data_IF_322719959003
#
_entry.id   IF_322719959003
#
_cell.length_a   1.000
_cell.length_b   1.000
_cell.length_c   1.000
_cell.angle_alpha   90.00
_cell.angle_beta   90.00
_cell.angle_gamma   90.00
#
_symmetry.space_group_name_H-M   'P 1'
#
loop_
_entity.id
_entity.type
_entity.pdbx_description
1 polymer ?
#
# COMPACT_ATOMS: atom_id res chain seq x y z
N UNK A 1 25.46 12.49 8.24
CA UNK A 1 24.60 11.18 9.15
C UNK A 1 23.35 11.19 8.65
N UNK A 2 23.14 9.60 7.69
CA UNK A 2 21.71 9.67 6.87
C UNK A 2 20.76 10.79 7.49
N UNK A 3 19.73 11.19 6.77
CA UNK A 3 18.27 11.74 6.74
C UNK A 3 17.47 10.87 6.60
N UNK A 4 17.24 9.96 7.82
CA UNK A 4 15.86 9.19 8.28
C UNK A 4 14.95 9.84 7.49
N UNK A 5 14.51 9.93 6.12
CA UNK A 5 13.18 10.13 5.84
C UNK A 5 11.85 8.88 6.93
N UNK A 6 11.58 10.03 7.42
CA UNK A 6 10.16 9.57 8.40
C UNK A 6 9.62 9.05 7.74
N UNK A 7 9.05 8.74 6.63
CA UNK A 7 8.17 8.86 5.47
C UNK A 7 9.05 8.28 4.44
N UNK A 8 8.25 7.24 3.62
CA UNK A 8 7.69 6.71 2.11
C UNK A 8 7.25 7.92 1.45
N UNK A 9 7.50 8.63 0.46
CA UNK A 9 6.78 8.93 -0.51
C UNK A 9 6.11 7.57 -1.25
N UNK A 10 4.94 7.68 -1.69
CA UNK A 10 4.11 6.71 -2.60
C UNK A 10 3.20 7.30 -3.64
N UNK A 11 2.93 6.52 -4.63
CA UNK A 11 1.93 6.73 -5.47
C UNK A 11 0.87 5.74 -5.56
N UNK A 12 -0.44 6.00 -5.36
CA UNK A 12 -1.26 4.47 -5.99
C UNK A 12 -1.12 4.28 -7.62
N UNK A 13 -0.84 3.02 -8.14
CA UNK A 13 -0.75 2.47 -8.87
C UNK A 13 -1.85 2.24 -9.76
N UNK A 14 -3.37 2.53 -8.49
CA UNK A 14 -4.62 2.30 -9.74
C UNK A 14 -5.19 0.96 -10.75
N UNK A 15 -6.08 0.72 -10.34
CA UNK A 15 -6.89 -0.63 -11.14
C UNK A 15 -5.74 -1.58 -11.36
N UNK A 16 -5.48 -2.08 -9.89
CA UNK A 16 -4.63 -3.13 -9.85
C UNK A 16 -5.36 -4.43 -8.76
N UNK A 17 -7.33 -3.82 -8.62
CA UNK A 17 -7.84 -4.64 -8.01
C UNK A 17 -8.48 -5.63 -8.61
N UNK A 18 -7.91 -6.17 -10.19
CA UNK A 18 -8.33 -7.45 -10.47
C UNK A 18 -7.24 -8.45 -10.41
N UNK A 19 -8.16 -10.10 -10.52
CA UNK A 19 -7.22 -11.02 -10.31
C UNK A 19 -6.18 -11.78 -11.18
N UNK A 20 -5.82 -10.71 -12.01
CA UNK A 20 -4.60 -10.68 -12.92
C UNK A 20 -3.18 -10.18 -12.22
N UNK A 21 -3.36 -9.40 -10.87
CA UNK A 21 -2.30 -8.71 -9.93
C UNK A 21 -2.57 -9.62 -8.71
N UNK A 22 -3.29 -10.81 -8.78
CA UNK A 22 -3.51 -11.42 -7.33
C UNK A 22 -2.22 -12.21 -7.81
N UNK A 23 -1.55 -13.10 -6.91
CA UNK A 23 -0.58 -13.67 -6.94
C UNK A 23 -1.15 -15.75 -6.82
N UNK A 24 -2.83 -15.31 -6.21
CA UNK A 24 -3.72 -16.49 -6.53
C UNK A 24 -4.98 -15.74 -6.79
N UNK A 25 -5.88 -16.34 -8.00
CA UNK A 25 -7.29 -15.62 -8.81
C UNK A 25 -7.86 -15.19 -7.99
N UNK A 26 -7.76 -15.23 -6.36
CA UNK A 26 -9.48 -15.14 -6.06
C UNK A 26 -9.18 -13.94 -4.74
N UNK A 27 -8.22 -12.93 -4.90
CA UNK A 27 -7.83 -12.15 -4.03
C UNK A 27 -8.03 -10.66 -4.63
N UNK A 28 -9.22 -10.21 -3.32
CA UNK A 28 -10.02 -8.80 -4.05
C UNK A 28 -9.27 -8.01 -2.84
N UNK A 29 -9.93 -6.54 -2.47
CA UNK A 29 -9.02 -5.40 -1.65
C UNK A 29 -9.43 -5.99 -0.82
N UNK A 30 -10.02 -6.91 0.03
CA UNK A 30 -10.09 -7.35 1.41
C UNK A 30 -9.54 -8.66 1.44
N UNK A 31 -9.04 -8.93 0.66
CA UNK A 31 -7.88 -10.19 0.87
C UNK A 31 -6.89 -9.70 0.68
N UNK A 32 -6.57 -8.73 0.35
CA UNK A 32 -5.14 -7.86 -0.14
C UNK A 32 -5.17 -7.33 1.51
N UNK A 33 -5.72 -6.95 2.03
CA UNK A 33 -5.56 -6.47 3.50
C UNK A 33 -5.82 -7.57 4.06
N UNK A 34 -5.87 -8.65 4.27
CA UNK A 34 -5.98 -10.00 4.78
C UNK A 34 -4.01 -10.84 4.73
N UNK A 35 -3.40 -10.87 3.27
CA UNK A 35 -2.46 -11.42 3.26
C UNK A 35 -1.49 -10.69 3.87
N UNK A 36 -1.73 -9.18 3.76
CA UNK A 36 -0.54 -8.29 4.76
C UNK A 36 -0.68 -8.02 5.98
N UNK A 37 -2.04 -8.45 6.91
CA UNK A 37 -2.19 -9.11 8.10
C UNK A 37 -1.18 -10.16 8.46
N UNK A 38 -1.24 -11.28 7.41
CA UNK A 38 -0.52 -12.30 7.60
C UNK A 38 0.88 -12.47 7.52
N UNK A 39 1.12 -11.47 6.84
CA UNK A 39 2.64 -11.37 6.29
C UNK A 39 3.45 -10.47 7.07
N UNK A 40 2.55 -9.96 7.37
CA UNK A 40 3.16 -8.55 8.97
C UNK A 40 2.56 -9.10 10.35
N UNK A 41 2.24 -9.86 10.78
CA UNK A 41 1.57 -10.05 11.83
C UNK A 41 0.41 -8.67 12.77
N UNK A 42 0.82 -7.96 11.76
CA UNK A 42 -0.03 -6.50 11.85
C UNK A 42 -1.39 -5.94 11.97
N UNK A 43 -1.65 -5.66 13.30
CA UNK A 43 -3.15 -5.13 13.46
C UNK A 43 -3.47 -4.26 13.28
N UNK A 44 -3.13 -3.33 12.39
CA UNK A 44 -3.47 -1.93 12.03
C UNK A 44 -4.79 -1.68 11.72
N UNK A 45 -5.30 -0.71 12.20
CA UNK A 45 -7.00 -0.53 12.11
C UNK A 45 -7.06 1.19 11.61
N UNK A 46 -6.10 2.01 11.46
CA UNK A 46 -6.39 3.05 11.01
C UNK A 46 -5.24 3.14 9.48
N UNK A 47 -5.49 3.76 8.60
CA UNK A 47 -5.09 4.36 7.06
C UNK A 47 -3.29 4.33 7.60
N UNK A 48 -2.21 3.97 7.26
CA UNK A 48 -0.86 4.18 7.02
C UNK A 48 -0.34 5.27 6.38
N UNK A 49 -1.34 6.09 5.42
CA UNK A 49 -0.76 7.80 4.96
C UNK A 49 -0.95 8.59 6.31
N UNK A 50 -0.04 9.58 6.38
CA UNK A 50 0.08 10.42 7.34
C UNK A 50 -0.96 11.35 6.91
N UNK A 51 -1.52 11.58 8.77
CA UNK A 51 -2.45 12.71 8.69
C UNK A 51 -4.06 12.14 8.62
N UNK A 52 -3.81 10.60 8.01
CA UNK A 52 -5.06 9.77 8.07
C UNK A 52 -5.63 9.24 9.19
N UNK A 53 -7.08 9.60 9.39
CA UNK A 53 -7.58 8.88 10.75
C UNK A 53 -8.50 7.52 10.27
N UNK A 54 -9.01 7.67 9.31
CA UNK A 54 -10.03 6.50 8.41
C UNK A 54 -9.48 4.94 8.60
N UNK A 55 -10.46 4.74 8.76
CA UNK A 55 -10.84 3.18 9.58
C UNK A 55 -11.36 2.29 8.21
N UNK A 56 -11.86 2.54 7.19
CA UNK A 56 -12.47 2.15 6.21
C UNK A 56 -10.56 1.33 5.58
N UNK A 57 -10.50 0.67 6.25
CA UNK A 57 -8.91 -0.30 6.11
C UNK A 57 -9.22 -1.07 4.41
N UNK A 58 -8.32 -0.69 3.35
CA UNK A 58 -7.77 -1.88 2.29
C UNK A 58 -6.69 -2.26 2.34
N UNK A 59 -6.04 -3.29 1.46
CA UNK A 59 -5.08 -3.50 1.14
C UNK A 59 -4.81 -2.96 -0.30
N UNK A 60 -4.13 -1.80 -0.42
CA UNK A 60 -3.64 -0.99 -2.23
C UNK A 60 -2.39 -1.47 -2.23
N UNK A 61 -2.37 -1.20 -3.21
CA UNK A 61 -0.85 -1.33 -4.57
C UNK A 61 -0.45 0.60 -4.30
N UNK A 62 0.92 0.38 -4.01
CA UNK A 62 1.56 1.80 -4.31
C UNK A 62 2.72 1.29 -4.25
N UNK A 63 3.07 2.44 -5.30
CA UNK A 63 4.70 2.51 -5.78
C UNK A 63 5.80 3.59 -5.09
N UNK A 64 6.48 3.21 -4.32
CA UNK A 64 7.70 4.32 -3.72
C UNK A 64 8.17 5.59 -5.14
N UNK A 65 7.72 6.40 -4.66
CA UNK A 65 8.30 7.69 -6.04
C UNK A 65 9.38 8.28 -5.42
N UNK A 66 10.37 8.14 -3.94
CA UNK A 66 11.30 8.65 -3.20
C UNK A 66 12.88 8.77 -3.93
N UNK A 67 12.68 7.85 -5.13
CA UNK A 67 14.23 7.12 -5.76
C UNK A 67 14.94 6.45 -5.01
N UNK A 68 14.31 6.01 -3.87
CA UNK A 68 14.75 4.55 -3.08
C UNK A 68 14.23 3.53 -3.59
N UNK A 69 13.51 3.24 -4.42
CA UNK A 69 12.92 2.24 -4.69
C UNK A 69 12.57 2.32 -6.55
N UNK A 70 12.90 2.52 -7.70
CA UNK A 70 12.64 2.81 -8.78
C UNK A 70 11.29 1.26 -8.95
N UNK A 71 10.13 1.09 -9.22
CA UNK A 71 8.88 0.21 -10.13
C UNK A 71 9.04 -0.72 -8.98
N UNK A 72 8.94 -0.82 -8.00
CA UNK A 72 8.70 -1.71 -7.12
C UNK A 72 7.23 -1.65 -6.62
N UNK A 73 6.35 -2.60 -6.15
CA UNK A 73 4.71 -2.51 -5.78
C UNK A 73 5.08 -2.96 -4.53
N UNK A 74 4.17 -2.71 -3.87
CA UNK A 74 4.06 -2.68 -2.44
C UNK A 74 2.64 -2.61 -1.74
N UNK A 75 2.23 -3.75 -1.02
CA UNK A 75 1.14 -3.53 -0.25
C UNK A 75 0.94 -2.59 1.10
N UNK A 76 0.37 -1.78 0.90
CA UNK A 76 -0.19 -1.23 2.24
C UNK A 76 -1.21 -1.04 2.64
N UNK A 77 -1.62 -0.69 4.08
CA UNK A 77 -2.87 -0.85 4.37
C UNK A 77 -3.37 0.95 4.65
N UNK A 78 -4.12 1.17 3.12
CA UNK A 78 -4.63 2.10 3.72
C UNK A 78 -6.07 2.53 3.46
N UNK A 79 -7.21 3.45 3.33
CA UNK A 79 -8.65 3.50 3.58
C UNK A 79 -8.80 4.02 1.63
N UNK A 80 -10.01 3.45 1.68
CA UNK A 80 -10.79 3.43 0.22
C UNK A 80 -10.61 4.58 -0.74
N UNK A 81 -10.31 5.88 0.66
CA UNK A 81 -10.36 7.47 -0.06
C UNK A 81 -9.06 7.41 -0.72
N UNK A 82 -7.60 6.92 -0.34
CA UNK A 82 -6.59 6.81 -0.81
C UNK A 82 -6.33 6.05 -1.65
N UNK A 83 -6.96 4.69 -1.67
CA UNK A 83 -6.89 3.81 -2.45
C UNK A 83 -7.73 4.13 -3.52
N UNK A 84 -8.72 5.37 -3.63
CA UNK A 84 -9.28 5.49 -4.86
C UNK A 84 -8.63 5.61 -6.21
N UNK A 85 -9.56 4.97 -7.44
CA UNK A 85 -8.68 5.26 -8.17
C UNK A 85 -8.42 6.46 -9.32
N UNK A 86 -9.03 7.48 -8.61
CA UNK A 86 -9.34 8.98 -9.28
C UNK A 86 -7.72 9.71 -8.41
N UNK A 87 -7.62 8.56 -7.36
CA UNK A 87 -6.42 9.34 -6.89
C UNK A 87 -5.01 9.08 -7.00
N UNK A 88 -4.59 10.63 -8.44
CA UNK A 88 -3.01 10.27 -8.54
C UNK A 88 -1.98 11.20 -7.70
N UNK A 89 -2.18 11.48 -6.33
CA UNK A 89 -1.58 12.52 -5.63
C UNK A 89 -0.68 11.54 -4.99
N UNK A 90 0.59 12.34 -4.60
CA UNK A 90 1.60 11.57 -4.02
C UNK A 90 1.39 11.63 -2.42
N UNK A 91 1.30 10.21 -1.93
CA UNK A 91 0.95 10.25 -0.48
C UNK A 91 2.55 10.03 0.39
N UNK A 92 2.38 10.25 1.61
CA UNK A 92 3.42 9.70 2.57
C UNK A 92 3.10 8.62 3.75
N UNK A 93 4.02 7.77 3.93
CA UNK A 93 3.22 6.97 4.53
C UNK A 93 4.90 6.94 5.88
N UNK A 94 4.25 6.83 6.99
CA UNK A 94 5.45 6.00 7.75
C UNK A 94 6.04 4.98 7.91
N UNK A 95 7.57 5.61 7.90
CA UNK A 95 8.72 4.56 7.50
C UNK A 95 8.33 3.37 8.48
N UNK A 96 7.58 3.53 9.40
CA UNK A 96 7.44 2.58 10.52
C UNK A 96 6.38 1.12 10.43
N UNK A 97 5.13 1.68 9.08
CA UNK A 97 4.27 0.77 8.96
C UNK A 97 5.50 -0.29 7.58
N UNK A 98 4.90 -1.70 8.02
CA UNK A 98 5.34 -2.44 7.45
C UNK A 98 5.10 -2.75 5.64
N UNK A 99 5.21 -2.71 4.99
CA UNK A 99 5.14 -2.81 3.55
C UNK A 99 5.21 -4.10 2.84
N UNK A 100 4.30 -4.99 1.99
CA UNK A 100 4.80 -5.81 1.68
C UNK A 100 5.11 -5.45 0.28
N UNK A 101 5.97 -6.55 -0.47
CA UNK A 101 6.52 -6.15 -1.76
C UNK A 101 6.26 -7.14 -1.89
N UNK A 102 5.21 -6.61 -3.62
CA UNK A 102 4.62 -7.66 -3.84
C UNK A 102 5.00 -7.83 -5.64
N UNK A 103 5.12 -8.62 -6.26
CA UNK A 103 5.75 -8.76 -8.31
C UNK A 103 4.22 -8.23 -8.71
N UNK A 104 4.55 -7.79 -9.94
CA UNK A 104 3.54 -7.28 -11.06
C UNK A 104 2.94 -8.31 -11.67
N UNK A 105 1.50 -8.89 -11.76
CA UNK A 105 0.65 -9.33 -11.65
C UNK A 105 1.05 -9.89 -13.74
N UNK A 106 1.58 -10.79 -13.80
CA UNK A 106 2.35 -11.64 -15.16
C UNK A 106 0.95 -11.70 -16.01
#
# INVERSE_FOLDING_TARGET
>A
MATMNSHFKVKNINGTSGERYANSGSMTGSSWLQIRREHTGSNRTTCCVLECSHTDLVGGHVMKCDGRSSNEWWLAPICNKHNNHNNTEEMFIDSRVTLVAVREGT
#
